data_IF_822434697151
#
_entry.id   IF_822434697151
#
_cell.length_a   1.000
_cell.length_b   1.000
_cell.length_c   1.000
_cell.angle_alpha   90.00
_cell.angle_beta   90.00
_cell.angle_gamma   90.00
#
_symmetry.space_group_name_H-M   'P 1'
#
loop_
_entity.id
_entity.type
_entity.pdbx_description
1 polymer ?
#
# COMPACT_ATOMS: atom_id res chain seq x y z
N UNK A 1 33.50 -15.82 71.42
CA UNK A 1 32.41 -14.77 70.97
C UNK A 1 32.63 -14.12 69.99
N UNK A 2 32.70 -14.18 68.73
CA UNK A 2 32.47 -13.36 67.54
C UNK A 2 31.16 -13.53 67.29
N UNK A 3 30.89 -12.16 66.75
CA UNK A 3 28.97 -12.14 66.32
C UNK A 3 29.00 -11.80 64.80
N UNK A 4 29.16 -12.69 64.01
CA UNK A 4 28.87 -12.43 61.99
C UNK A 4 27.37 -11.55 61.77
N UNK A 5 27.78 -10.11 61.58
CA UNK A 5 26.62 -9.10 61.12
C UNK A 5 26.21 -9.65 59.79
N UNK A 6 24.70 -10.49 59.35
CA UNK A 6 24.27 -10.41 58.20
C UNK A 6 24.16 -8.98 57.63
N UNK A 7 24.47 -8.99 56.48
CA UNK A 7 24.01 -7.38 55.56
C UNK A 7 22.90 -8.28 54.65
N UNK A 8 21.33 -7.34 54.74
CA UNK A 8 20.69 -7.93 53.71
C UNK A 8 20.81 -6.91 52.74
N UNK A 9 20.94 -7.32 50.85
CA UNK A 9 20.60 -6.66 50.29
C UNK A 9 19.16 -6.57 50.24
N UNK A 10 18.69 -5.77 49.99
CA UNK A 10 16.83 -5.26 48.94
C UNK A 10 17.42 -5.06 47.72
N UNK A 11 17.00 -5.65 46.91
CA UNK A 11 17.17 -5.76 45.28
C UNK A 11 15.92 -4.74 45.35
N UNK A 12 15.87 -3.75 45.05
CA UNK A 12 14.75 -3.15 44.20
C UNK A 12 14.27 -2.96 42.59
N UNK A 13 13.14 -3.79 42.51
CA UNK A 13 12.37 -3.99 41.12
C UNK A 13 12.46 -2.75 40.55
N UNK A 14 12.72 -2.27 39.66
CA UNK A 14 12.91 -1.11 38.65
C UNK A 14 11.51 -2.23 37.75
N UNK A 15 10.57 -1.70 37.88
CA UNK A 15 9.07 -1.65 37.00
C UNK A 15 9.44 -0.99 35.54
N UNK A 16 9.22 -1.19 34.35
CA UNK A 16 9.17 -0.71 33.29
C UNK A 16 8.41 0.36 33.24
N UNK A 17 8.66 1.83 33.20
CA UNK A 17 7.39 2.73 32.94
C UNK A 17 6.95 3.08 31.94
N UNK A 18 5.74 2.30 32.06
CA UNK A 18 4.57 2.41 29.76
C UNK A 18 4.84 4.20 30.24
N UNK A 19 5.35 4.47 29.18
CA UNK A 19 5.24 5.73 28.85
C UNK A 19 3.42 6.31 28.18
N UNK A 20 3.03 7.44 28.22
CA UNK A 20 1.56 7.29 27.77
C UNK A 20 1.62 6.48 26.65
N UNK A 21 0.51 5.77 26.22
CA UNK A 21 0.21 5.40 24.91
C UNK A 21 -0.63 6.58 24.17
N UNK A 22 0.02 8.11 23.75
CA UNK A 22 -0.97 8.72 22.56
C UNK A 22 -1.82 7.91 21.68
N UNK A 23 -2.94 8.61 21.39
CA UNK A 23 -3.48 8.33 20.29
C UNK A 23 -2.86 7.67 19.13
N UNK A 24 -2.80 6.82 18.53
CA UNK A 24 -1.99 6.33 17.55
C UNK A 24 -2.31 7.55 16.68
N UNK A 25 -1.38 7.97 15.76
CA UNK A 25 -1.50 9.17 14.44
C UNK A 25 -2.06 8.79 13.67
N UNK A 26 -3.21 8.59 13.18
CA UNK A 26 -4.31 8.75 12.04
C UNK A 26 -3.28 9.37 10.68
N UNK A 27 -3.28 8.60 9.88
CA UNK A 27 -2.29 8.53 8.86
C UNK A 27 -3.09 8.41 7.65
N UNK A 28 -3.39 9.01 6.59
CA UNK A 28 -3.80 9.45 5.40
C UNK A 28 -3.57 8.38 4.64
N UNK A 29 -4.12 7.28 4.08
CA UNK A 29 -3.95 5.96 3.31
C UNK A 29 -4.22 6.04 1.71
N UNK A 30 -3.60 5.54 1.21
CA UNK A 30 -3.84 5.36 -0.55
C UNK A 30 -3.23 3.62 -0.61
N UNK A 31 -4.45 3.22 -1.86
CA UNK A 31 -4.36 2.00 -2.23
C UNK A 31 -4.08 2.47 -3.86
N UNK A 32 -3.27 1.88 -4.06
CA UNK A 32 -2.88 1.91 -5.92
C UNK A 32 -2.75 0.60 -6.58
N UNK A 33 -3.79 0.43 -6.72
CA UNK A 33 -3.19 -1.04 -7.97
C UNK A 33 -3.87 -0.81 -9.80
N UNK A 34 -3.78 -2.24 -10.63
CA UNK A 34 -3.70 -1.81 -12.01
C UNK A 34 -2.63 -2.45 -12.31
N UNK A 35 -2.52 -2.19 -13.80
CA UNK A 35 -1.30 -3.09 -14.40
C UNK A 35 -0.36 -2.31 -14.79
N UNK A 36 0.57 -2.40 -15.97
CA UNK A 36 1.89 -1.82 -15.92
C UNK A 36 1.99 -0.81 -15.89
N UNK A 37 0.97 0.36 -16.18
CA UNK A 37 0.99 1.94 -16.67
C UNK A 37 0.98 2.33 -14.76
N UNK A 38 0.81 1.66 -13.50
CA UNK A 38 1.19 1.76 -12.48
C UNK A 38 2.41 2.04 -12.29
N UNK A 39 3.47 1.29 -13.10
CA UNK A 39 4.28 1.34 -12.78
C UNK A 39 5.50 0.76 -13.30
N UNK A 40 5.47 0.78 -14.76
CA UNK A 40 6.70 0.21 -15.70
C UNK A 40 7.47 1.20 -16.02
N UNK A 41 7.24 2.49 -15.89
CA UNK A 41 8.57 3.36 -16.39
C UNK A 41 9.89 3.55 -15.87
N UNK A 42 10.88 3.44 -16.49
CA UNK A 42 12.13 3.21 -15.95
C UNK A 42 12.56 4.84 -15.66
N UNK A 43 13.27 4.96 -14.65
CA UNK A 43 14.02 6.20 -14.60
C UNK A 43 15.08 6.75 -15.53
N UNK A 44 15.03 5.95 -16.44
CA UNK A 44 15.96 6.62 -17.83
C UNK A 44 15.36 6.95 -18.63
N UNK A 45 14.12 7.16 -18.27
CA UNK A 45 12.37 7.69 -19.54
C UNK A 45 12.44 9.06 -18.67
N UNK A 46 13.03 9.43 -17.75
CA UNK A 46 12.95 10.71 -17.09
C UNK A 46 13.60 11.97 -17.95
N UNK A 47 13.09 12.55 -17.99
CA UNK A 47 14.54 14.47 -18.33
C UNK A 47 14.62 14.43 -16.84
N UNK A 48 15.87 15.31 -17.64
CA UNK A 48 16.80 16.07 -15.69
C UNK A 48 15.51 16.83 -14.78
N UNK A 49 15.06 17.59 -15.47
CA UNK A 49 13.71 18.41 -15.27
C UNK A 49 12.99 17.60 -14.12
N UNK A 50 12.44 16.46 -14.84
CA UNK A 50 11.23 15.60 -14.49
C UNK A 50 12.21 14.56 -13.36
N UNK A 51 13.34 14.42 -13.35
CA UNK A 51 14.26 13.64 -12.12
C UNK A 51 14.26 14.75 -11.09
N UNK A 52 14.93 15.59 -11.33
CA UNK A 52 15.07 16.79 -10.00
C UNK A 52 13.15 16.63 -9.83
N UNK A 53 12.28 17.05 -10.18
CA UNK A 53 10.90 17.46 -9.49
C UNK A 53 10.29 15.65 -8.88
N UNK A 54 10.68 14.54 -9.39
CA UNK A 54 9.78 13.37 -8.95
C UNK A 54 11.02 12.53 -8.70
N UNK A 55 12.06 12.52 -9.05
CA UNK A 55 13.18 11.57 -8.59
C UNK A 55 13.23 11.59 -6.85
N UNK A 56 14.05 9.94 -6.73
CA UNK A 56 14.49 10.23 -5.04
C UNK A 56 13.29 9.90 -4.11
N UNK A 57 13.54 10.21 -3.31
CA UNK A 57 12.20 10.21 -1.74
C UNK A 57 11.73 10.90 -1.81
N UNK A 58 10.50 10.35 -1.91
CA UNK A 58 9.34 11.06 -1.96
C UNK A 58 8.77 11.74 -0.37
N UNK A 59 9.41 13.09 0.55
CA UNK A 59 8.49 13.13 1.85
C UNK A 59 7.79 12.85 2.69
N UNK A 60 8.18 12.28 3.76
CA UNK A 60 7.10 11.96 4.44
C UNK A 60 5.87 10.55 4.20
N UNK A 61 6.22 10.07 3.23
CA UNK A 61 5.49 8.88 2.36
C UNK A 61 6.10 8.00 2.55
N UNK A 62 5.55 6.99 3.29
CA UNK A 62 6.22 5.52 3.17
C UNK A 62 4.89 4.57 1.86
N UNK A 63 6.00 3.72 1.47
CA UNK A 63 4.96 2.55 0.65
C UNK A 63 5.39 1.29 0.71
N UNK A 64 4.47 0.55 0.65
CA UNK A 64 4.32 -0.97 0.82
C UNK A 64 4.11 -1.28 -0.55
N UNK A 65 5.04 -2.17 -1.22
CA UNK A 65 5.06 -2.48 -2.39
C UNK A 65 5.42 -3.97 -2.52
N UNK A 66 4.49 -4.78 -2.93
CA UNK A 66 4.56 -6.62 -3.26
C UNK A 66 5.66 -6.74 -3.81
N UNK A 67 5.55 -5.58 -4.96
CA UNK A 67 6.73 -6.31 -6.29
C UNK A 67 7.77 -5.91 -5.75
N UNK A 68 8.31 -5.54 -4.84
CA UNK A 68 10.07 -5.49 -3.74
C UNK A 68 10.08 -6.36 -3.13
N UNK A 69 9.04 -7.50 -3.06
CA UNK A 69 9.28 -8.07 -1.55
C UNK A 69 8.21 -10.02 -1.44
N UNK A 70 7.47 -9.63 -2.63
CA UNK A 70 6.62 -10.56 -2.23
C UNK A 70 5.71 -10.33 -0.99
N UNK A 71 5.50 -11.43 -0.37
CA UNK A 71 5.02 -11.82 1.59
C UNK A 71 6.05 -10.74 2.10
N UNK A 72 7.22 -10.64 1.54
CA UNK A 72 8.15 -9.62 2.83
C UNK A 72 8.01 -8.37 2.49
N UNK A 73 7.59 -8.09 2.07
CA UNK A 73 6.88 -6.80 1.80
C UNK A 73 6.77 -5.85 3.36
N UNK A 74 7.36 -4.75 3.30
CA UNK A 74 7.07 -3.80 4.60
C UNK A 74 7.13 -2.14 3.82
N UNK A 75 6.57 -1.68 5.03
CA UNK A 75 6.52 -0.31 4.97
C UNK A 75 8.05 0.33 5.02
N UNK A 76 8.28 1.45 3.97
CA UNK A 76 9.14 1.74 3.58
C UNK A 76 9.21 3.24 3.08
N UNK A 77 10.32 3.79 3.19
CA UNK A 77 10.18 5.50 2.64
C UNK A 77 10.10 5.51 0.88
N UNK A 78 9.08 5.78 0.62
CA UNK A 78 8.88 6.33 -1.17
C UNK A 78 9.76 6.59 -1.40
N UNK A 79 10.59 5.90 -2.49
CA UNK A 79 11.84 6.12 -3.40
C UNK A 79 11.32 5.95 -4.65
N UNK A 80 11.41 6.50 -5.34
CA UNK A 80 11.02 6.65 -7.02
C UNK A 80 12.29 6.02 -7.27
N UNK A 81 11.90 5.24 -8.08
CA UNK A 81 12.90 4.27 -9.06
C UNK A 81 13.62 2.79 -7.98
N UNK A 82 12.89 2.85 -6.41
CA UNK A 82 14.30 1.78 -6.30
C UNK A 82 12.75 0.86 -5.61
N UNK A 83 11.86 0.99 -5.05
CA UNK A 83 10.88 0.55 -4.38
C UNK A 83 8.96 1.13 -5.21
N UNK A 84 9.39 1.30 -6.32
CA UNK A 84 8.16 1.75 -6.82
C UNK A 84 7.63 0.96 -8.07
N UNK A 85 8.21 -0.01 -8.83
CA UNK A 85 7.53 -0.80 -9.69
C UNK A 85 6.65 -1.83 -9.65
N UNK A 86 6.22 -2.19 -10.44
CA UNK A 86 4.68 -2.72 -10.80
C UNK A 86 5.46 -4.45 -10.89
N UNK A 87 5.06 -5.58 -10.45
CA UNK A 87 5.55 -6.51 -10.63
C UNK A 87 5.58 -7.15 -12.02
N UNK A 88 6.22 -8.15 -12.38
CA UNK A 88 6.35 -8.89 -13.33
C UNK A 88 7.18 -7.35 -14.89
N UNK A 89 7.71 -6.58 -13.93
CA UNK A 89 8.66 -5.56 -14.29
C UNK A 89 9.90 -5.95 -15.11
N UNK A 90 10.18 -5.19 -16.26
CA UNK A 90 11.56 -5.40 -17.18
C UNK A 90 12.52 -4.15 -16.84
N UNK A 91 12.31 -3.34 -15.93
CA UNK A 91 13.61 -2.56 -15.26
C UNK A 91 13.16 -2.60 -13.73
N UNK A 92 14.47 -2.57 -13.03
CA UNK A 92 14.30 -3.00 -11.91
C UNK A 92 13.63 -0.88 -11.13
N UNK A 93 14.41 0.04 -11.60
CA UNK A 93 14.19 1.53 -11.48
C UNK A 93 12.82 1.97 -11.93
N UNK A 94 11.58 1.02 -12.12
CA UNK A 94 10.49 1.30 -13.02
C UNK A 94 9.67 1.99 -11.47
N UNK A 95 8.73 2.98 -12.36
CA UNK A 95 8.08 3.62 -11.48
C UNK A 95 6.48 4.33 -12.25
N UNK A 96 5.86 4.77 -11.87
CA UNK A 96 4.10 5.11 -11.71
C UNK A 96 4.20 6.33 -11.44
N UNK A 97 2.64 6.20 -11.82
CA UNK A 97 2.24 8.25 -11.51
C UNK A 97 2.06 8.07 -10.27
N UNK A 98 2.16 7.35 -8.80
CA UNK A 98 2.71 7.64 -7.45
C UNK A 98 3.70 9.39 -7.30
N UNK A 99 4.84 8.69 -8.19
CA UNK A 99 6.06 9.84 -8.30
C UNK A 99 5.64 11.25 -8.48
N UNK A 100 4.81 11.57 -8.86
CA UNK A 100 4.07 13.03 -9.57
C UNK A 100 2.92 12.99 -8.35
N UNK A 101 1.81 12.02 -8.56
CA UNK A 101 1.26 12.71 -7.40
C UNK A 101 1.46 12.56 -6.08
N UNK A 102 2.06 12.09 -5.73
CA UNK A 102 2.71 12.39 -3.91
C UNK A 102 3.79 13.31 -3.76
N UNK A 103 4.69 13.78 -4.86
CA UNK A 103 5.28 15.04 -4.76
C UNK A 103 4.15 16.37 -4.68
N UNK A 104 2.97 16.33 -5.37
CA UNK A 104 2.07 16.89 -5.85
C UNK A 104 0.99 17.11 -4.50
N UNK A 105 0.86 16.36 -3.82
CA UNK A 105 0.31 16.46 -2.75
C UNK A 105 1.35 16.73 -1.38
N UNK A 106 2.39 16.81 -1.54
CA UNK A 106 3.76 17.27 -0.52
C UNK A 106 3.35 18.87 -0.63
N UNK A 107 3.87 18.87 -1.87
CA UNK A 107 3.90 20.48 -2.38
C UNK A 107 2.52 21.19 -2.16
N UNK A 108 1.17 20.32 -1.89
CA UNK A 108 -0.05 21.25 -1.07
C UNK A 108 -0.13 20.97 0.26
N UNK A 109 -0.04 20.17 0.95
CA UNK A 109 0.27 20.10 2.09
C UNK A 109 1.34 19.00 2.65
N UNK A 110 1.98 19.41 3.05
CA UNK A 110 3.39 18.14 4.26
C UNK A 110 1.95 17.59 5.07
N UNK A 111 2.43 16.52 5.07
CA UNK A 111 1.65 15.63 5.72
C UNK A 111 2.13 14.19 5.69
N UNK A 112 2.75 13.63 6.86
CA UNK A 112 2.98 11.98 6.46
C UNK A 112 1.50 10.95 6.10
N UNK A 113 2.27 10.42 5.12
CA UNK A 113 0.95 9.52 4.14
C UNK A 113 1.66 7.90 3.84
N UNK A 114 0.94 7.05 3.58
CA UNK A 114 1.11 5.67 3.42
C UNK A 114 0.74 5.24 1.83
N UNK A 115 1.38 4.60 1.13
CA UNK A 115 0.54 4.20 -0.31
C UNK A 115 1.05 2.55 -0.05
N UNK A 116 -0.11 1.78 -0.15
CA UNK A 116 -0.07 0.16 -0.63
C UNK A 116 -0.42 0.44 -2.19
N UNK A 117 0.62 -0.29 -2.75
CA UNK A 117 1.17 -0.17 -4.34
C UNK A 117 1.06 -1.57 -4.66
N UNK A 118 0.02 -2.03 -5.88
CA UNK A 118 0.40 -3.55 -6.25
C UNK A 118 0.07 -3.47 -7.69
N UNK A 119 0.77 -3.68 -8.94
CA UNK A 119 0.28 -3.66 -9.95
C UNK A 119 1.10 -5.07 -11.02
N UNK A 120 0.39 -5.48 -12.17
CA UNK A 120 0.54 -6.36 -12.95
C UNK A 120 0.60 -5.93 -14.23
N UNK A 121 1.83 -5.51 -15.03
CA UNK A 121 1.00 -6.03 -16.49
C UNK A 121 1.11 -6.98 -17.35
N UNK A 122 -0.13 -6.59 -18.52
CA UNK A 122 -0.81 -7.60 -18.80
C UNK A 122 -1.65 -8.31 -18.39
N UNK A 123 -1.97 -7.71 -17.00
CA UNK A 123 -3.43 -7.98 -16.44
C UNK A 123 -4.89 -7.13 -17.03
N UNK A 124 -5.72 -8.38 -17.41
CA UNK A 124 -7.33 -7.58 -17.68
C UNK A 124 -7.92 -7.80 -16.40
N UNK A 125 -9.07 -6.92 -16.41
CA UNK A 125 -10.48 -6.41 -14.83
C UNK A 125 -10.82 -7.91 -15.80
N UNK A 126 -11.18 -7.75 -16.88
CA UNK A 126 -12.03 -9.27 -17.34
C UNK A 126 -11.75 -10.49 -16.60
N UNK A 127 -10.49 -10.50 -16.21
CA UNK A 127 -9.93 -11.99 -16.04
C UNK A 127 -9.51 -11.57 -14.60
N UNK A 128 -8.06 -11.64 -14.59
CA UNK A 128 -7.51 -11.05 -13.80
C UNK A 128 -7.44 -10.57 -12.46
N UNK A 129 -8.27 -9.58 -12.79
CA UNK A 129 -8.60 -8.29 -11.50
C UNK A 129 -10.05 -8.92 -11.59
N UNK A 130 -10.85 -9.76 -11.92
CA UNK A 130 -12.31 -9.94 -11.72
C UNK A 130 -12.38 -10.46 -10.11
N UNK A 131 -13.68 -9.08 -9.47
CA UNK A 131 -13.61 -9.96 -8.06
C UNK A 131 -14.45 -11.46 -7.71
N UNK A 132 -13.74 -12.73 -7.56
CA UNK A 132 -14.21 -13.59 -7.54
C UNK A 132 -13.59 -13.95 -5.91
N UNK A 133 -14.90 -14.21 -5.04
CA UNK A 133 -14.91 -14.81 -3.26
C UNK A 133 -16.00 -15.75 -3.26
N UNK A 134 -15.38 -16.57 -2.87
CA UNK A 134 -14.12 -17.11 -2.42
C UNK A 134 -13.40 -17.25 -3.94
N UNK A 135 -12.05 -16.96 -3.69
CA UNK A 135 -11.20 -17.61 -5.06
C UNK A 135 -10.94 -19.03 -4.89
N UNK A 136 -11.36 -19.75 -6.16
CA UNK A 136 -11.19 -21.40 -5.68
C UNK A 136 -10.22 -21.60 -7.48
N UNK A 137 -9.35 -20.79 -7.96
CA UNK A 137 -8.21 -20.80 -8.91
C UNK A 137 -9.22 -20.50 -10.12
N UNK A 138 -8.15 -19.92 -11.21
CA UNK A 138 -8.66 -19.55 -12.40
C UNK A 138 -8.79 -17.51 -12.26
N UNK A 139 -10.01 -17.37 -12.44
CA UNK A 139 -10.24 -15.70 -12.72
C UNK A 139 -10.46 -15.24 -11.43
N UNK A 140 -9.70 -14.09 -11.36
CA UNK A 140 -9.27 -12.96 -10.29
C UNK A 140 -8.42 -13.46 -9.66
N UNK A 141 -7.54 -13.88 -9.63
CA UNK A 141 -6.11 -14.45 -9.08
C UNK A 141 -5.50 -13.07 -8.43
N UNK A 142 -5.48 -12.34 -9.45
CA UNK A 142 -5.18 -10.87 -8.98
C UNK A 142 -5.61 -10.19 -7.73
N UNK A 143 -7.23 -10.35 -7.94
CA UNK A 143 -7.64 -9.64 -7.11
C UNK A 143 -7.78 -10.63 -5.48
N UNK A 144 -8.14 -11.73 -5.84
CA UNK A 144 -7.57 -12.93 -4.22
C UNK A 144 -5.84 -12.00 -3.69
N UNK A 145 -4.85 -12.14 -4.76
CA UNK A 145 -3.65 -11.91 -4.15
C UNK A 145 -3.78 -10.31 -3.25
N UNK A 146 -4.23 -9.57 -3.95
CA UNK A 146 -4.43 -8.05 -3.43
C UNK A 146 -5.17 -7.84 -2.30
N UNK A 147 -6.06 -8.85 -2.05
CA UNK A 147 -7.16 -9.12 -0.42
C UNK A 147 -6.03 -9.10 0.05
N UNK A 148 -5.52 -10.85 -0.09
CA UNK A 148 -4.28 -11.18 0.94
C UNK A 148 -3.48 -10.13 1.54
N UNK A 149 -2.90 -9.43 0.52
CA UNK A 149 -1.44 -8.73 0.93
C UNK A 149 -1.90 -7.00 1.20
N UNK A 150 -3.22 -6.77 1.04
CA UNK A 150 -3.41 -5.68 1.76
C UNK A 150 -4.06 -5.58 3.02
N UNK A 151 -4.73 -6.67 3.72
CA UNK A 151 -4.87 -6.92 4.94
C UNK A 151 -3.28 -7.15 5.80
N UNK A 152 -2.73 -7.64 4.74
CA UNK A 152 -0.84 -8.13 5.77
C UNK A 152 -0.48 -6.38 5.89
N UNK A 153 -0.47 -5.61 5.00
CA UNK A 153 -0.03 -4.56 4.58
C UNK A 153 -0.78 -3.24 6.01
N UNK A 154 -1.89 -3.83 5.87
CA UNK A 154 -2.75 -3.00 7.32
C UNK A 154 -2.85 -3.70 8.42
N UNK A 155 -2.44 -4.47 9.00
CA UNK A 155 -2.07 -5.36 10.16
C UNK A 155 -0.88 -4.74 10.61
N UNK A 156 0.74 -4.84 9.68
CA UNK A 156 1.50 -4.10 9.95
C UNK A 156 1.93 -2.83 9.99
N UNK A 157 0.99 -1.47 9.20
CA UNK A 157 0.44 -0.77 9.68
C UNK A 157 -0.06 -0.61 11.44
N UNK A 158 -1.18 -1.18 11.60
CA UNK A 158 -1.67 -1.71 13.00
C UNK A 158 -0.58 -1.54 13.65
N UNK A 159 -0.02 -2.27 13.98
CA UNK A 159 1.13 -2.90 14.61
C UNK A 159 2.44 -1.68 15.31
N UNK A 160 2.74 -1.27 13.73
CA UNK A 160 3.72 0.13 14.12
C UNK A 160 3.03 1.04 14.55
N UNK A 161 1.81 0.89 14.85
CA UNK A 161 0.51 2.33 15.50
C UNK A 161 0.46 3.18 14.80
N UNK A 162 0.18 2.87 13.44
CA UNK A 162 -0.59 3.56 12.46
C UNK A 162 -1.91 3.21 12.38
N UNK A 163 -3.05 4.51 12.42
CA UNK A 163 -4.14 4.32 11.96
C UNK A 163 -4.29 4.66 10.70
N UNK A 164 -4.95 3.85 9.91
CA UNK A 164 -4.92 4.00 8.42
C UNK A 164 -6.14 4.93 8.31
N UNK A 165 -6.30 6.07 7.64
CA UNK A 165 -7.11 6.73 7.04
C UNK A 165 -7.36 6.98 5.66
N UNK A 166 -8.18 6.18 5.13
CA UNK A 166 -8.42 5.74 3.41
C UNK A 166 -8.46 7.19 2.58
N UNK A 167 -8.10 7.90 1.75
CA UNK A 167 -8.46 8.93 1.07
C UNK A 167 -8.79 8.12 -0.46
N UNK A 168 -7.88 7.27 -0.83
CA UNK A 168 -8.33 7.02 -2.42
C UNK A 168 -8.28 5.62 -2.69
N UNK A 169 -9.20 4.94 -3.36
CA UNK A 169 -8.22 3.91 -4.13
C UNK A 169 -7.83 4.43 -5.67
N UNK A 170 -6.59 4.40 -6.20
CA UNK A 170 -6.49 4.71 -7.24
C UNK A 170 -6.26 3.57 -8.37
N UNK A 171 -6.98 3.25 -9.27
CA UNK A 171 -6.79 2.04 -10.31
C UNK A 171 -6.27 2.87 -11.86
N UNK A 172 -5.62 2.26 -12.28
CA UNK A 172 -4.79 2.15 -13.98
C UNK A 172 -4.48 1.03 -14.38
N UNK A 173 -5.48 0.73 -15.30
CA UNK A 173 -5.41 -0.63 -15.89
C UNK A 173 -6.96 0.12 -17.53
N UNK A 174 -6.74 -0.98 -18.11
CA UNK A 174 -7.68 -1.08 -19.48
C UNK A 174 -7.53 -1.46 -20.76
N UNK A 175 -5.90 -1.16 -20.86
CA UNK A 175 -4.99 -1.57 -22.30
C UNK A 175 -5.20 -3.30 -22.61
N UNK A 176 -5.44 -3.95 -21.72
CA UNK A 176 -5.70 -5.74 -21.94
C UNK A 176 -7.10 -5.84 -22.65
N UNK A 177 -8.07 -5.18 -21.65
CA UNK A 177 -9.05 -5.39 -22.05
C UNK A 177 -9.95 -4.58 -23.23
N UNK A 178 -9.10 -3.48 -23.42
CA UNK A 178 -9.08 -2.64 -24.74
C UNK A 178 -8.44 -3.64 -26.19
N UNK A 179 -7.75 -4.93 -25.74
CA UNK A 179 -7.66 -5.57 -26.95
C UNK A 179 -9.12 -6.45 -27.63
N UNK A 180 -9.99 -6.62 -27.10
CA UNK A 180 -11.16 -7.20 -27.42
C UNK A 180 -11.96 -6.60 -27.16
N UNK A 181 -13.26 -6.65 -28.26
CA UNK A 181 -14.61 -5.66 -28.33
C UNK A 181 -15.63 -6.10 -27.18
N UNK A 182 -14.99 -7.16 -27.11
CA UNK A 182 -16.17 -7.86 -25.77
C UNK A 182 -15.79 -7.58 -24.41
N UNK A 183 -13.98 -8.03 -24.11
CA UNK A 183 -13.82 -6.74 -22.49
C UNK A 183 -14.60 -5.55 -22.72
N UNK A 184 -13.86 -4.60 -23.80
CA UNK A 184 -13.75 -3.67 -23.80
C UNK A 184 -15.23 -2.70 -23.53
N UNK A 185 -16.13 -3.65 -24.42
CA UNK A 185 -17.40 -3.76 -24.04
C UNK A 185 -18.14 -3.76 -22.31
N UNK A 186 -17.47 -5.00 -21.88
CA UNK A 186 -17.77 -5.43 -20.52
C UNK A 186 -17.08 -4.12 -19.73
N UNK A 187 -16.08 -3.58 -19.64
CA UNK A 187 -15.27 -2.51 -18.91
C UNK A 187 -15.83 -1.95 -17.67
N UNK A 188 -17.11 -1.28 -18.11
CA UNK A 188 -17.34 -0.51 -17.35
C UNK A 188 -18.04 -1.20 -16.11
N UNK A 189 -18.93 -2.62 -15.83
CA UNK A 189 -19.55 -3.14 -15.60
C UNK A 189 -18.46 -3.90 -14.70
N UNK A 190 -17.70 -4.33 -14.99
CA UNK A 190 -16.77 -5.27 -14.39
C UNK A 190 -16.05 -4.50 -13.54
N UNK A 191 -15.47 -2.80 -13.82
CA UNK A 191 -15.11 -1.49 -13.23
C UNK A 191 -15.85 -1.34 -12.06
N UNK A 192 -17.08 -1.29 -12.03
CA UNK A 192 -18.03 -1.06 -10.55
C UNK A 192 -17.94 -2.09 -9.81
N UNK A 193 -18.41 -3.82 -10.32
CA UNK A 193 -17.95 -4.70 -9.77
C UNK A 193 -16.74 -4.87 -8.82
N UNK A 194 -15.83 -3.92 -9.39
CA UNK A 194 -13.81 -4.08 -8.96
C UNK A 194 -14.82 -3.25 -7.48
N UNK A 195 -14.64 -1.93 -7.98
CA UNK A 195 -14.93 -0.64 -6.59
C UNK A 195 -15.91 -1.38 -5.76
N UNK A 196 -17.03 -2.27 -5.91
CA UNK A 196 -18.23 -2.75 -5.05
C UNK A 196 -17.41 -3.58 -4.19
N UNK A 197 -16.49 -4.69 -4.84
CA UNK A 197 -15.21 -5.80 -4.14
C UNK A 197 -14.48 -5.20 -3.18
N UNK A 198 -13.30 -4.19 -3.59
CA UNK A 198 -12.34 -3.03 -2.96
C UNK A 198 -13.32 -2.53 -1.81
N UNK A 199 -14.20 -2.28 -1.91
CA UNK A 199 -14.79 -1.25 -1.00
C UNK A 199 -15.41 -2.75 0.54
N UNK A 200 -15.88 -3.41 -0.01
CA UNK A 200 -16.11 -4.21 0.94
C UNK A 200 -14.84 -5.19 1.85
N UNK A 201 -13.61 -5.16 1.08
CA UNK A 201 -12.78 -5.52 1.14
C UNK A 201 -11.89 -4.63 2.27
N UNK A 202 -11.89 -2.91 1.91
CA UNK A 202 -11.81 -2.18 3.22
C UNK A 202 -12.29 -2.27 4.11
N UNK A 203 -14.00 -2.29 4.02
CA UNK A 203 -14.71 -2.12 4.91
C UNK A 203 -14.59 -3.07 6.36
N UNK A 204 -14.16 -5.06 5.88
CA UNK A 204 -13.74 -5.50 6.92
C UNK A 204 -11.99 -5.53 7.56
N UNK A 205 -11.26 -4.75 6.56
CA UNK A 205 -9.83 -4.92 7.18
C UNK A 205 -10.48 -3.55 8.13
N UNK A 206 -11.70 -1.90 7.79
CA UNK A 206 -11.17 -1.20 8.56
C UNK A 206 -12.30 -1.77 10.19
N UNK A 207 -12.76 -2.33 10.37
CA UNK A 207 -13.65 -2.95 11.27
C UNK A 207 -12.92 -4.01 12.13
N UNK A 208 -11.93 -4.98 11.58
CA UNK A 208 -10.94 -5.81 12.00
C UNK A 208 -9.68 -5.03 12.77
N UNK A 209 -9.21 -3.94 12.29
CA UNK A 209 -7.89 -2.97 12.41
C UNK A 209 -8.88 -1.58 13.50
N UNK A 210 -9.95 -0.90 13.72
CA UNK A 210 -10.98 -0.38 14.28
C UNK A 210 -10.02 1.27 14.14
N UNK A 211 -9.81 1.14 12.65
CA UNK A 211 -9.96 2.02 11.06
C UNK A 211 -10.47 2.93 11.33
N UNK A 212 -10.66 4.59 11.16
CA UNK A 212 -11.98 5.16 11.28
C UNK A 212 -12.65 5.32 9.91
N UNK A 213 -14.45 5.22 10.07
CA UNK A 213 -14.78 4.98 8.66
C UNK A 213 -14.59 6.50 8.08
N UNK A 214 -13.94 6.38 6.69
CA UNK A 214 -14.22 8.41 6.29
C UNK A 214 -14.53 7.93 4.76
N UNK A 215 -14.86 8.95 4.44
CA UNK A 215 -15.17 8.82 2.69
C UNK A 215 -13.79 9.46 1.76
N UNK A 216 -13.95 8.53 1.08
CA UNK A 216 -12.40 8.18 0.15
C UNK A 216 -13.28 8.37 -1.39
N UNK A 217 -12.21 8.60 -2.65
CA UNK A 217 -12.13 8.56 -3.92
C UNK A 217 -11.88 7.55 -3.71
N UNK A 218 -12.70 7.34 -5.10
CA UNK A 218 -12.39 6.19 -6.51
C UNK A 218 -11.95 6.67 -7.60
N UNK A 219 -10.44 6.67 -8.01
CA UNK A 219 -10.11 7.44 -9.25
C UNK A 219 -9.53 6.66 -10.17
#
# INVERSE_FOLDING_TARGET
MAKIGILGLMAAALLPGGSPQGTPPTVPFYIFIGQSNSGWLGIAGMTAEQKAAYGGVVPDTDIWNPANGGYKATWEPLQVGVNTRCENFADPTAFGPEASLFTSLQKQKRTRRLLYKQGQGGTSLAVDWKPVVPYVGGAGARYAQFGEWLALAAAHAKERGDTLDLKAILWMQGETDAETEAAAGAYLENLRALFVAVDGLWQRIREKHGYPKTAYKRV
#
